data_IF_867116842814
#
_entry.id   IF_867116842814
#
_cell.length_a   1.000
_cell.length_b   1.000
_cell.length_c   1.000
_cell.angle_alpha   90.00
_cell.angle_beta   90.00
_cell.angle_gamma   90.00
#
_symmetry.space_group_name_H-M   'P 1'
#
loop_
_entity.id
_entity.type
_entity.pdbx_description
1 polymer ?
#
# COMPACT_ATOMS: atom_id res chain seq x y z
N UNK A 1 -10.89 -45.99 -31.18
CA UNK A 1 -11.09 -45.28 -29.75
C UNK A 1 -9.72 -44.72 -28.98
N UNK A 2 -8.92 -45.64 -28.86
CA UNK A 2 -7.93 -44.84 -28.14
C UNK A 2 -7.70 -43.29 -28.93
N UNK A 3 -7.85 -42.92 -30.21
CA UNK A 3 -7.23 -41.56 -30.82
C UNK A 3 -8.63 -40.41 -30.13
N UNK A 4 -9.54 -40.82 -29.86
CA UNK A 4 -10.82 -40.21 -29.64
C UNK A 4 -11.26 -40.33 -27.76
N UNK A 5 -10.44 -41.00 -27.01
CA UNK A 5 -9.89 -40.72 -26.17
C UNK A 5 -8.57 -40.46 -25.46
N UNK A 6 -7.42 -40.16 -26.01
CA UNK A 6 -6.65 -39.50 -26.19
C UNK A 6 -6.91 -37.49 -26.60
N UNK A 7 -7.80 -37.31 -27.31
CA UNK A 7 -8.48 -36.38 -27.34
C UNK A 7 -9.20 -35.54 -26.56
N UNK A 8 -9.99 -36.42 -26.03
CA UNK A 8 -10.92 -35.79 -24.79
C UNK A 8 -10.09 -35.45 -23.55
N UNK A 9 -9.08 -36.72 -23.55
CA UNK A 9 -8.51 -36.24 -22.51
C UNK A 9 -7.44 -34.79 -22.36
N UNK A 10 -6.81 -34.57 -23.77
CA UNK A 10 -6.62 -33.13 -23.73
C UNK A 10 -6.98 -32.46 -23.81
N UNK A 11 -8.45 -32.27 -24.38
CA UNK A 11 -9.51 -31.25 -24.00
C UNK A 11 -9.54 -30.70 -22.50
N UNK A 12 -9.92 -31.79 -21.59
CA UNK A 12 -10.11 -31.82 -20.60
C UNK A 12 -9.04 -31.25 -19.41
N UNK A 13 -7.70 -31.56 -19.71
CA UNK A 13 -6.56 -30.84 -19.55
C UNK A 13 -6.49 -29.59 -20.11
N UNK A 14 -6.31 -28.99 -21.02
CA UNK A 14 -7.04 -27.69 -21.31
C UNK A 14 -7.40 -26.88 -20.87
N UNK A 15 -8.59 -27.62 -20.42
CA UNK A 15 -9.77 -26.93 -19.44
C UNK A 15 -9.29 -26.72 -18.19
N UNK A 16 -8.57 -27.43 -17.54
CA UNK A 16 -8.06 -27.49 -16.56
C UNK A 16 -7.38 -26.37 -16.17
N UNK A 17 -5.80 -26.01 -17.13
CA UNK A 17 -5.18 -25.07 -17.14
C UNK A 17 -5.53 -23.86 -17.35
N UNK A 18 -7.35 -23.20 -17.61
CA UNK A 18 -8.05 -22.11 -17.52
C UNK A 18 -8.35 -21.35 -16.58
N UNK A 19 -8.53 -22.48 -15.42
CA UNK A 19 -8.99 -22.22 -13.69
C UNK A 19 -7.74 -21.66 -12.85
N UNK A 20 -7.31 -20.70 -13.08
CA UNK A 20 -6.27 -20.15 -12.43
C UNK A 20 -6.88 -18.61 -12.16
N UNK A 21 -7.59 -18.06 -11.28
CA UNK A 21 -7.88 -16.78 -11.18
C UNK A 21 -6.65 -16.40 -10.92
N UNK A 22 -6.16 -15.27 -10.98
CA UNK A 22 -4.84 -14.49 -10.90
C UNK A 22 -5.70 -14.00 -9.40
N UNK A 23 -5.07 -14.51 -8.00
CA UNK A 23 -5.78 -13.40 -6.84
C UNK A 23 -4.46 -12.32 -6.67
N UNK A 24 -5.00 -11.56 -6.38
CA UNK A 24 -4.29 -9.67 -5.94
C UNK A 24 -4.94 -9.60 -4.58
N UNK A 25 -4.09 -8.79 -4.41
CA UNK A 25 -4.95 -7.90 -3.26
C UNK A 25 -4.16 -5.89 -3.54
N UNK A 26 -4.70 -5.04 -3.08
CA UNK A 26 -4.81 -3.78 -3.16
C UNK A 26 -5.10 -3.28 -2.04
N UNK A 27 -4.34 -1.93 -2.21
CA UNK A 27 -4.72 -1.31 -0.92
C UNK A 27 -5.10 0.03 -1.27
N UNK A 28 -5.40 0.83 0.00
CA UNK A 28 -6.03 2.39 -0.20
C UNK A 28 -6.06 2.84 0.69
N UNK A 29 -5.53 3.77 1.13
CA UNK A 29 -5.21 4.76 2.34
C UNK A 29 -6.14 6.29 2.80
N UNK A 30 -6.50 6.18 3.34
CA UNK A 30 -7.56 7.40 3.72
C UNK A 30 -6.75 8.28 4.79
N UNK A 31 -6.31 9.30 4.39
CA UNK A 31 -5.90 9.95 5.81
C UNK A 31 -6.53 11.65 5.60
N UNK A 32 -6.60 12.24 7.32
CA UNK A 32 -7.69 13.20 7.73
C UNK A 32 -7.06 13.92 7.32
N UNK A 33 -5.65 14.48 6.41
CA UNK A 33 -5.08 16.19 5.92
C UNK A 33 -4.08 15.27 4.60
N UNK A 34 -3.71 16.72 4.15
CA UNK A 34 -3.14 16.30 3.07
C UNK A 34 -1.62 17.46 3.17
N UNK A 35 -1.91 17.87 4.51
CA UNK A 35 -1.01 18.54 4.80
C UNK A 35 -0.43 18.60 5.93
N UNK A 36 0.60 18.31 6.48
CA UNK A 36 0.77 18.12 8.21
C UNK A 36 2.35 19.66 8.79
N UNK A 37 2.43 19.63 9.40
CA UNK A 37 3.24 20.21 10.32
C UNK A 37 4.32 19.13 10.62
N UNK A 38 5.58 19.58 10.70
CA UNK A 38 6.51 18.60 11.58
C UNK A 38 6.20 18.20 12.87
N UNK A 39 6.20 17.05 13.37
CA UNK A 39 5.90 16.70 14.65
C UNK A 39 4.66 16.30 14.83
N UNK A 40 3.73 16.37 13.53
CA UNK A 40 2.25 16.10 13.61
C UNK A 40 2.00 14.88 13.70
N UNK A 41 0.55 14.32 14.04
CA UNK A 41 0.63 12.95 13.70
C UNK A 41 -0.40 12.95 12.60
N UNK A 42 0.05 11.64 11.46
CA UNK A 42 -1.02 11.22 10.28
C UNK A 42 -1.93 10.43 11.20
N UNK A 43 -3.10 10.75 11.04
CA UNK A 43 -4.24 9.97 11.56
C UNK A 43 -4.79 8.77 9.84
N UNK A 44 -4.94 7.71 10.07
CA UNK A 44 -5.24 7.25 8.49
C UNK A 44 -5.99 6.02 9.12
N UNK A 45 -6.94 5.74 7.94
CA UNK A 45 -7.15 4.29 7.65
C UNK A 45 -6.82 3.66 6.41
N UNK A 46 -6.72 1.94 6.40
CA UNK A 46 -5.97 1.42 5.52
C UNK A 46 -7.26 0.33 5.03
N UNK A 47 -7.46 0.06 3.80
CA UNK A 47 -8.12 -0.27 3.56
C UNK A 47 -7.44 -1.60 2.23
N UNK A 48 -8.11 -3.00 2.19
CA UNK A 48 -7.39 -3.86 1.25
C UNK A 48 -8.74 -4.67 0.73
N UNK A 49 -8.51 -4.81 -0.75
CA UNK A 49 -9.09 -5.54 -1.64
C UNK A 49 -9.39 -6.16 -2.00
N UNK A 50 -9.70 -7.42 -2.68
CA UNK A 50 -9.81 -8.34 -3.35
C UNK A 50 -9.55 -8.57 -4.72
N UNK A 51 -9.53 -9.12 -5.64
CA UNK A 51 -9.46 -9.25 -6.53
C UNK A 51 -10.71 -9.36 -7.50
N UNK A 52 -12.21 -9.10 -6.59
CA UNK A 52 -13.57 -8.85 -6.77
C UNK A 52 -14.19 -7.66 -6.07
N UNK A 53 -13.21 -7.37 -5.39
CA UNK A 53 -12.99 -5.36 -5.65
C UNK A 53 -14.22 -5.75 -3.99
N UNK A 54 -13.87 -6.67 -3.10
CA UNK A 54 -14.30 -7.14 -1.79
C UNK A 54 -13.54 -7.02 -1.25
N UNK A 55 -13.41 -6.37 0.30
CA UNK A 55 -12.16 -6.56 2.21
C UNK A 55 -11.88 -7.83 1.70
N UNK A 56 -10.28 -7.48 1.37
CA UNK A 56 -9.19 -9.03 1.15
C UNK A 56 -8.95 -9.72 3.05
N UNK A 57 -8.99 -10.46 2.95
CA UNK A 57 -8.51 -11.53 4.08
C UNK A 57 -7.26 -11.64 3.95
N UNK A 58 -6.43 -11.69 2.98
CA UNK A 58 -5.21 -12.31 2.17
C UNK A 58 -4.45 -12.06 3.51
N UNK A 59 -3.80 -10.39 3.89
CA UNK A 59 -3.33 -9.57 4.91
C UNK A 59 -3.96 -9.50 6.30
N UNK A 60 -2.88 -9.43 7.43
CA UNK A 60 -3.45 -9.59 8.90
C UNK A 60 -2.87 -8.19 9.02
N UNK A 61 -1.62 -7.62 8.67
CA UNK A 61 -1.06 -6.00 9.19
C UNK A 61 -0.99 -5.32 7.65
N UNK A 62 -1.00 -4.46 7.52
CA UNK A 62 -0.24 -3.29 6.91
C UNK A 62 0.45 -2.69 7.17
N UNK A 63 1.08 -2.24 6.47
CA UNK A 63 2.31 -1.61 5.98
C UNK A 63 2.52 0.08 5.88
N UNK A 64 2.57 0.68 5.95
CA UNK A 64 2.80 2.43 6.10
C UNK A 64 4.34 2.73 6.01
N UNK A 65 4.65 3.46 5.03
CA UNK A 65 5.58 4.67 4.85
C UNK A 65 6.03 5.71 4.79
N UNK A 66 6.48 6.47 5.26
CA UNK A 66 6.29 8.05 4.63
C UNK A 66 7.92 8.61 4.45
N UNK A 67 8.06 8.62 3.07
CA UNK A 67 9.77 9.14 3.04
C UNK A 67 9.84 10.07 1.77
N UNK A 68 10.76 11.22 2.15
CA UNK A 68 10.58 12.24 1.04
C UNK A 68 12.31 12.29 0.18
N UNK A 69 12.79 11.08 0.26
CA UNK A 69 14.04 10.46 -0.25
C UNK A 69 13.96 8.71 -0.44
N UNK A 70 15.44 8.53 -0.37
CA UNK A 70 15.67 7.52 -0.51
C UNK A 70 15.34 6.58 1.20
N UNK A 71 15.00 6.79 2.00
CA UNK A 71 14.60 6.30 3.08
C UNK A 71 13.20 6.64 3.90
N UNK A 72 12.40 5.86 4.82
CA UNK A 72 11.78 5.79 5.08
C UNK A 72 11.58 6.96 6.41
N UNK A 73 11.19 8.35 6.58
CA UNK A 73 10.82 9.37 7.93
C UNK A 73 10.36 8.78 9.06
N UNK A 74 9.15 7.73 8.69
CA UNK A 74 8.38 7.51 9.94
C UNK A 74 7.60 6.08 8.99
N UNK A 75 7.33 5.42 9.84
CA UNK A 75 6.77 3.78 9.57
C UNK A 75 5.30 3.68 10.44
N UNK A 76 4.65 3.47 10.41
CA UNK A 76 3.43 2.53 10.55
C UNK A 76 2.94 0.94 10.31
N UNK A 77 3.06 -0.04 11.58
CA UNK A 77 2.57 -1.10 10.85
C UNK A 77 1.18 -1.39 12.18
N UNK A 78 0.16 -1.79 11.53
CA UNK A 78 -1.15 -2.01 12.00
C UNK A 78 -1.77 -3.32 11.51
N UNK A 79 -2.74 -3.93 12.45
CA UNK A 79 -3.21 -5.01 12.13
C UNK A 79 -4.79 -4.70 11.36
N UNK A 80 -5.03 -5.73 10.71
CA UNK A 80 -5.93 -5.41 9.72
C UNK A 80 -6.90 -6.78 10.28
N UNK A 81 -8.30 -6.04 10.26
CA UNK A 81 -9.26 -6.74 10.54
C UNK A 81 -10.67 -6.85 9.37
N UNK A 82 -10.95 -7.71 8.87
CA UNK A 82 -12.07 -7.76 7.67
C UNK A 82 -11.59 -6.74 6.41
N UNK A 83 -10.06 -6.74 6.50
CA UNK A 83 -9.70 -5.84 5.26
C UNK A 83 -9.50 -4.57 5.41
N UNK A 84 -9.84 -3.98 6.62
CA UNK A 84 -9.17 -2.58 7.02
C UNK A 84 -8.70 -3.05 8.09
N UNK A 85 -8.14 -1.00 8.65
CA UNK A 85 -7.61 -0.90 10.12
C UNK A 85 -7.13 0.68 9.97
N UNK A 86 -6.81 0.81 11.21
CA UNK A 86 -6.84 2.87 11.45
C UNK A 86 -5.75 2.57 12.25
N UNK A 87 -5.38 3.84 12.38
CA UNK A 87 -3.81 3.75 13.15
C UNK A 87 -3.20 5.45 12.58
N UNK A 88 -2.10 5.85 13.70
CA UNK A 88 -1.38 7.42 13.21
C UNK A 88 -0.50 7.22 13.53
N UNK A 89 0.30 8.15 12.43
CA UNK A 89 2.20 7.60 12.04
C UNK A 89 2.15 9.16 12.71
N UNK A 90 3.31 9.43 13.52
CA UNK A 90 3.94 10.78 13.93
C UNK A 90 5.18 11.17 12.57
N UNK A 91 4.71 12.16 12.54
CA UNK A 91 5.70 12.96 11.49
C UNK A 91 7.35 13.25 12.20
N UNK A 92 8.36 13.14 11.91
CA UNK A 92 9.87 13.32 13.28
C UNK A 92 9.63 15.16 13.27
N UNK A 93 9.96 15.62 14.04
CA UNK A 93 10.38 17.07 14.37
C UNK A 93 11.22 18.02 13.73
N UNK A 94 12.10 17.01 13.48
CA UNK A 94 13.40 17.56 12.38
C UNK A 94 13.03 17.03 10.84
N UNK A 95 12.11 16.39 10.50
CA UNK A 95 11.42 16.27 9.19
C UNK A 95 11.91 18.03 8.36
N UNK A 96 12.35 17.62 7.01
CA UNK A 96 12.06 19.22 6.35
C UNK A 96 11.19 19.37 5.77
N UNK A 97 10.81 20.83 5.80
CA UNK A 97 9.56 20.87 4.42
C UNK A 97 9.75 20.43 3.21
N UNK A 98 8.92 20.35 2.69
CA UNK A 98 8.98 19.61 1.48
C UNK A 98 7.73 18.76 0.80
N UNK A 99 7.41 17.43 0.32
CA UNK A 99 6.78 17.03 -0.47
C UNK A 99 7.38 15.37 -0.10
N UNK A 100 6.52 14.82 0.88
CA UNK A 100 6.71 13.62 1.06
C UNK A 100 5.73 12.70 0.33
N UNK A 101 6.42 11.31 0.29
CA UNK A 101 5.25 9.62 -0.56
C UNK A 101 4.71 9.31 1.13
N UNK A 102 3.43 8.96 1.39
CA UNK A 102 2.81 8.21 1.53
C UNK A 102 2.69 6.69 1.09
N UNK A 103 3.64 5.72 1.40
CA UNK A 103 3.55 4.70 0.70
C UNK A 103 2.63 3.20 1.62
N UNK A 104 1.57 2.45 1.03
CA UNK A 104 0.62 2.05 1.87
C UNK A 104 1.08 0.54 0.83
N UNK A 105 1.13 -0.69 1.99
CA UNK A 105 1.27 -2.23 0.98
C UNK A 105 1.10 -3.41 2.36
N UNK A 106 1.04 -4.43 1.93
CA UNK A 106 1.22 -5.32 2.35
C UNK A 106 1.84 -6.65 2.22
N UNK A 107 2.16 -7.44 2.70
CA UNK A 107 2.93 -8.84 2.50
C UNK A 107 2.61 -9.16 1.13
N UNK A 108 1.67 -9.12 1.23
CA UNK A 108 1.06 -9.92 -0.08
C UNK A 108 1.57 -9.17 -1.52
N UNK A 109 1.75 -8.06 -1.17
CA UNK A 109 1.33 -7.09 -2.70
C UNK A 109 3.25 -7.31 -2.71
N UNK A 110 3.97 -7.46 -1.81
CA UNK A 110 5.50 -7.48 -2.38
C UNK A 110 6.04 -8.74 -2.99
N UNK A 111 5.12 -10.05 -3.25
CA UNK A 111 5.20 -10.84 -4.35
C UNK A 111 4.99 -10.02 -5.87
N UNK A 112 4.27 -8.96 -5.90
CA UNK A 112 4.22 -8.65 -7.13
C UNK A 112 5.18 -7.48 -7.36
N UNK A 113 5.59 -6.80 -6.61
CA UNK A 113 7.00 -5.90 -6.70
C UNK A 113 6.29 -4.44 -6.24
N UNK A 114 7.16 -3.40 -6.11
CA UNK A 114 6.91 -2.21 -5.31
C UNK A 114 5.68 -1.60 -6.38
N UNK A 115 5.76 -1.43 -7.38
CA UNK A 115 5.27 -0.85 -8.56
C UNK A 115 3.23 -1.12 -8.37
N UNK A 116 2.55 -1.62 -7.41
CA UNK A 116 1.87 -2.02 -7.06
C UNK A 116 1.02 -1.32 -5.60
N UNK A 117 2.13 -1.06 -5.30
CA UNK A 117 1.93 -0.08 -4.13
C UNK A 117 1.27 0.75 -3.85
N UNK A 118 0.45 1.43 -3.14
CA UNK A 118 -0.26 2.30 -2.78
C UNK A 118 0.56 3.74 -2.65
N UNK A 119 0.64 4.87 -3.52
CA UNK A 119 1.09 5.92 -3.01
C UNK A 119 0.20 7.01 -3.01
N UNK A 120 0.74 7.84 -2.15
CA UNK A 120 0.00 9.44 -2.29
C UNK A 120 0.29 10.84 -1.96
N UNK A 121 0.68 11.49 -2.19
CA UNK A 121 1.76 12.81 -1.96
C UNK A 121 1.03 13.90 -0.96
N UNK A 122 1.85 13.72 0.15
CA UNK A 122 1.31 14.54 1.27
C UNK A 122 2.63 15.83 1.57
N UNK A 123 2.09 16.83 1.80
CA UNK A 123 3.15 18.34 2.30
C UNK A 123 3.73 18.67 3.57
N UNK A 124 4.68 18.51 3.94
CA UNK A 124 5.12 18.60 5.39
C UNK A 124 6.04 19.65 6.01
N UNK A 125 5.71 20.54 6.34
CA UNK A 125 5.58 22.48 6.92
C UNK A 125 6.39 21.97 8.47
N UNK A 126 8.07 22.20 8.20
CA UNK A 126 8.57 22.61 9.48
C UNK A 126 9.07 24.19 9.84
N UNK A 127 8.07 24.03 11.06
CA UNK A 127 8.27 25.55 11.06
C UNK A 127 9.25 25.53 12.47
N UNK A 128 9.92 24.81 12.86
CA UNK A 128 11.25 24.71 13.59
C UNK A 128 12.49 25.33 12.82
N UNK A 129 12.50 25.06 11.56
CA UNK A 129 13.99 25.25 10.27
C UNK A 129 13.17 26.18 9.43
N UNK A 130 14.14 26.98 9.40
CA UNK A 130 13.62 27.92 8.09
C UNK A 130 14.82 27.33 7.45
N UNK A 131 14.15 26.91 5.70
CA UNK A 131 14.99 26.48 5.24
C UNK A 131 15.87 27.66 4.21
N UNK A 132 17.10 27.56 4.34
CA UNK A 132 18.16 28.41 3.27
C UNK A 132 17.81 28.82 1.70
N UNK A 133 16.84 28.48 1.44
CA UNK A 133 15.84 28.72 0.24
C UNK A 133 14.81 29.36 0.56
N UNK A 134 14.15 29.67 1.51
CA UNK A 134 12.83 30.70 1.60
C UNK A 134 13.67 32.45 1.15
N UNK A 135 13.31 32.94 0.08
CA UNK A 135 13.56 33.97 -0.32
C UNK A 135 12.92 35.19 0.77
N UNK A 136 13.36 36.16 1.70
CA UNK A 136 13.21 36.99 2.31
C UNK A 136 12.53 37.84 1.71
#
# INVERSE_FOLDING_TARGET
MKRIFTLYLFILFCLILQAQEELYERVYVHTDKTCYLAGEEVWLKFYTIDTHFRPSSFSKVGYIEISNTERPKAQLKLALDNGSGSGKVKIPTDAPSGIYELTGYTRYMRNEGEKVFFRKSIAVINTFRVSDSDPI
#
